data_IF_416293475033
#
_entry.id   IF_416293475033
#
_cell.length_a   1.000
_cell.length_b   1.000
_cell.length_c   1.000
_cell.angle_alpha   90.00
_cell.angle_beta   90.00
_cell.angle_gamma   90.00
#
_symmetry.space_group_name_H-M   'P 1'
#
loop_
_entity.id
_entity.type
_entity.pdbx_description
1 polymer ?
#
# COMPACT_ATOMS: atom_id res chain seq x y z
N UNK A 1 -9.98 3.07 2.65
CA UNK A 1 -9.82 1.72 1.64
C UNK A 1 -8.57 1.74 1.12
N UNK A 2 -7.98 0.76 0.77
CA UNK A 2 -6.78 0.60 0.06
C UNK A 2 -7.36 -0.11 -1.11
N UNK A 3 -6.83 -0.28 -2.41
CA UNK A 3 -7.10 -0.68 -3.38
C UNK A 3 -7.20 -2.15 -3.22
N UNK A 4 -7.98 -2.90 -4.34
CA UNK A 4 -8.16 -4.42 -4.29
C UNK A 4 -7.01 -4.69 -5.02
N UNK A 5 -5.88 -5.72 -4.68
CA UNK A 5 -4.84 -6.34 -4.93
C UNK A 5 -4.70 -8.00 -4.79
N UNK A 6 -4.75 -8.44 -6.25
CA UNK A 6 -4.66 -10.04 -6.32
C UNK A 6 -3.78 -10.38 -4.94
N UNK A 7 -2.72 -9.50 -4.49
CA UNK A 7 -1.29 -10.28 -3.78
C UNK A 7 -2.12 -9.68 -2.31
N UNK A 8 -3.08 -9.04 -2.24
CA UNK A 8 -3.87 -8.82 -0.76
C UNK A 8 -5.13 -10.25 -0.44
N UNK A 9 -5.49 -10.55 -1.80
CA UNK A 9 -6.34 -11.61 -1.50
C UNK A 9 -5.87 -12.97 -1.26
N UNK A 10 -4.43 -12.97 -2.29
CA UNK A 10 -3.55 -14.05 -1.61
C UNK A 10 -3.30 -14.33 -0.58
N UNK A 11 -2.54 -13.01 -0.08
CA UNK A 11 -2.53 -13.03 1.45
C UNK A 11 -3.59 -12.96 2.46
N UNK A 12 -4.94 -13.16 2.27
CA UNK A 12 -6.05 -13.00 3.23
C UNK A 12 -6.25 -14.54 3.10
N UNK A 13 -6.31 -15.78 2.31
CA UNK A 13 -6.73 -17.02 1.76
C UNK A 13 -5.31 -17.67 2.68
N UNK A 14 -4.23 -17.03 2.50
CA UNK A 14 -3.19 -17.94 3.31
C UNK A 14 -3.31 -17.55 4.84
N UNK A 15 -3.04 -18.25 5.91
CA UNK A 15 -2.77 -17.28 7.80
C UNK A 15 -1.49 -16.87 7.63
N UNK A 16 -1.09 -16.57 6.22
CA UNK A 16 0.04 -15.71 6.64
C UNK A 16 0.39 -14.31 6.74
N UNK A 17 -1.46 -14.19 6.23
CA UNK A 17 -1.51 -12.70 6.79
C UNK A 17 -1.45 -12.13 8.43
N UNK A 18 -0.52 -11.72 8.98
CA UNK A 18 -0.66 -11.23 10.12
C UNK A 18 -2.07 -9.73 9.85
N UNK A 19 -3.12 -10.05 10.65
CA UNK A 19 -4.17 -9.39 10.87
C UNK A 19 -3.52 -7.92 10.97
N UNK A 20 -3.47 -6.85 10.17
CA UNK A 20 -2.76 -5.63 10.89
C UNK A 20 -4.02 -4.61 11.86
N UNK A 21 -3.07 -5.31 12.99
CA UNK A 21 -3.73 -4.42 14.45
C UNK A 21 -3.09 -2.78 14.18
N UNK A 22 -3.82 -1.99 13.49
CA UNK A 22 -3.34 -0.58 13.38
C UNK A 22 -3.03 0.24 14.97
N UNK A 23 -3.16 -0.52 16.39
CA UNK A 23 -2.43 -0.20 17.32
C UNK A 23 -1.28 -1.09 17.70
N UNK A 24 -0.83 -2.09 16.79
CA UNK A 24 0.30 -2.79 17.11
C UNK A 24 1.72 -1.52 16.53
N UNK A 25 0.88 -0.57 15.09
CA UNK A 25 2.45 -0.29 14.57
C UNK A 25 2.87 1.14 15.62
N UNK A 26 1.84 1.55 16.23
CA UNK A 26 1.85 2.76 17.68
C UNK A 26 3.19 2.25 18.98
N UNK A 27 2.20 0.87 19.05
CA UNK A 27 3.56 0.21 19.48
C UNK A 27 4.98 -0.52 19.48
N UNK A 28 4.98 -0.31 17.95
CA UNK A 28 6.32 -1.10 17.28
C UNK A 28 7.18 0.58 17.52
N UNK A 29 6.84 1.54 17.19
CA UNK A 29 7.75 3.27 17.01
C UNK A 29 8.21 3.46 18.46
N UNK A 30 6.99 3.22 19.23
CA UNK A 30 7.75 3.20 20.68
C UNK A 30 8.45 2.25 21.52
N UNK A 31 8.57 1.11 20.78
CA UNK A 31 9.69 0.05 21.16
C UNK A 31 10.90 -0.10 20.60
N UNK A 32 10.79 0.70 19.46
CA UNK A 32 11.87 0.74 18.22
C UNK A 32 13.24 2.21 18.83
N UNK A 33 11.75 3.47 19.60
CA UNK A 33 13.13 4.28 19.59
C UNK A 33 13.18 3.69 21.35
N UNK A 34 12.83 3.02 22.09
CA UNK A 34 13.34 2.57 23.29
C UNK A 34 14.41 1.58 23.10
N UNK A 35 14.84 0.98 22.09
CA UNK A 35 15.90 -0.11 21.52
C UNK A 35 16.83 1.11 21.45
N UNK A 36 16.51 2.08 20.20
CA UNK A 36 17.89 2.84 19.83
C UNK A 36 18.11 3.96 21.35
N UNK A 37 17.21 4.15 22.03
CA UNK A 37 18.43 4.73 23.15
C UNK A 37 18.68 3.61 24.00
N UNK A 38 18.21 2.60 24.09
CA UNK A 38 19.26 1.11 25.01
C UNK A 38 20.23 1.23 24.46
N UNK A 39 20.57 1.36 22.89
CA UNK A 39 21.52 0.75 22.55
C UNK A 39 22.65 2.16 22.88
N UNK A 40 22.26 3.23 22.52
CA UNK A 40 23.53 4.03 22.77
C UNK A 40 23.43 3.80 24.31
N UNK A 41 22.22 3.81 25.07
CA UNK A 41 22.91 4.06 26.87
C UNK A 41 23.59 2.88 27.06
N UNK A 42 23.76 2.01 26.23
CA UNK A 42 24.80 0.39 27.08
C UNK A 42 26.40 0.91 25.98
N UNK A 43 26.30 1.29 24.76
CA UNK A 43 27.72 1.71 24.44
C UNK A 43 28.66 3.11 25.34
N UNK A 44 29.31 2.99 25.14
CA UNK A 44 30.40 4.25 25.70
C UNK A 44 30.58 4.91 27.56
N UNK A 45 30.44 6.07 27.38
CA UNK A 45 30.72 6.65 28.68
C UNK A 45 29.33 7.01 29.35
N UNK A 46 28.63 6.53 29.79
CA UNK A 46 26.65 7.31 29.94
C UNK A 46 27.08 8.11 31.30
N UNK A 47 26.13 9.14 31.55
CA UNK A 47 25.44 10.16 32.43
C UNK A 47 25.56 8.82 33.67
N UNK A 48 25.28 8.01 33.59
CA UNK A 48 25.22 7.00 34.67
C UNK A 48 26.62 6.67 35.24
N UNK A 49 27.06 6.18 33.97
CA UNK A 49 28.60 5.45 34.89
C UNK A 49 29.83 7.03 35.24
N UNK A 50 29.04 7.66 34.66
CA UNK A 50 30.18 9.36 35.38
C UNK A 50 29.79 9.29 36.52
N UNK A 51 28.44 9.89 37.06
CA UNK A 51 27.89 9.94 38.39
C UNK A 51 28.47 8.76 39.25
N UNK A 52 28.31 7.38 38.58
CA UNK A 52 28.45 6.13 39.67
C UNK A 52 30.21 6.70 40.11
N UNK A 53 31.35 6.48 38.95
CA UNK A 53 32.57 7.22 39.27
C UNK A 53 32.64 8.09 39.85
N UNK A 54 32.41 9.35 40.15
CA UNK A 54 32.43 10.56 40.59
C UNK A 54 31.33 9.91 42.47
N UNK A 55 31.05 9.11 42.75
CA UNK A 55 30.30 8.88 43.89
C UNK A 55 31.20 7.77 44.57
N UNK A 56 32.00 6.57 44.42
CA UNK A 56 32.39 5.55 45.02
C UNK A 56 33.62 5.76 45.15
N UNK A 57 34.61 6.97 45.19
CA UNK A 57 35.62 6.88 46.31
C UNK A 57 36.28 8.10 46.34
N UNK A 58 34.34 9.07 47.10
CA UNK A 58 35.16 10.18 47.70
C UNK A 58 34.35 9.98 48.87
N UNK A 59 35.13 11.47 49.92
CA UNK A 59 34.12 11.60 51.20
C UNK A 59 33.47 12.22 51.24
N UNK A 60 32.57 12.51 52.03
CA UNK A 60 30.96 13.00 52.16
C UNK A 60 30.68 14.25 51.42
N UNK A 61 31.97 15.22 52.46
CA UNK A 61 32.16 16.67 51.73
C UNK A 61 32.28 16.80 50.08
N UNK A 62 33.11 15.76 49.47
CA UNK A 62 33.96 16.15 48.02
C UNK A 62 33.11 15.03 46.90
N UNK A 63 32.22 14.56 47.81
CA UNK A 63 31.04 13.67 46.59
C UNK A 63 29.50 15.10 46.74
N UNK A 64 29.46 15.57 47.76
CA UNK A 64 29.06 17.13 47.72
C UNK A 64 28.91 18.04 46.76
N UNK A 65 30.41 18.20 46.44
CA UNK A 65 31.21 19.15 46.00
C UNK A 65 30.72 18.68 44.49
N UNK A 66 31.31 17.93 44.27
CA UNK A 66 31.24 16.61 42.58
C UNK A 66 29.96 17.20 42.19
N UNK A 67 28.98 16.31 43.53
CA UNK A 67 27.61 16.71 42.86
C UNK A 67 27.03 17.99 42.15
N UNK A 68 27.39 19.23 43.22
CA UNK A 68 27.11 20.65 42.26
C UNK A 68 27.92 20.70 41.15
N UNK A 69 28.73 20.10 41.37
CA UNK A 69 29.95 20.38 39.51
C UNK A 69 29.04 19.79 38.95
N UNK A 70 28.36 18.70 39.21
CA UNK A 70 27.64 17.76 37.87
C UNK A 70 26.29 18.20 37.71
N UNK A 71 25.80 18.97 38.45
CA UNK A 71 24.08 19.60 38.11
C UNK A 71 24.81 20.81 37.71
N UNK A 72 26.03 22.02 37.52
CA UNK A 72 26.39 22.60 36.87
C UNK A 72 26.39 22.64 35.46
N UNK A 73 27.05 21.46 35.29
CA UNK A 73 27.77 20.76 34.20
C UNK A 73 26.29 20.03 33.40
N UNK A 74 25.17 19.71 33.78
CA UNK A 74 24.10 19.24 33.79
C UNK A 74 23.16 20.52 32.84
N UNK A 75 23.29 21.59 33.44
CA UNK A 75 22.66 22.80 33.57
C UNK A 75 22.98 23.64 32.31
N UNK A 76 24.50 23.59 31.97
CA UNK A 76 25.53 24.24 31.47
C UNK A 76 24.75 23.91 29.91
N UNK A 77 25.00 21.99 30.05
CA UNK A 77 24.79 21.61 28.70
C UNK A 77 23.70 21.62 27.93
N UNK A 78 22.49 21.51 29.17
CA UNK A 78 21.09 22.13 28.73
C UNK A 78 20.75 23.38 27.97
N UNK A 79 21.94 24.72 28.77
CA UNK A 79 21.12 26.12 27.90
C UNK A 79 22.34 26.30 26.62
N UNK A 80 23.24 25.48 26.47
CA UNK A 80 24.03 25.31 25.36
C UNK A 80 23.69 24.78 24.27
N UNK A 81 22.64 23.63 24.30
CA UNK A 81 21.88 22.88 23.18
C UNK A 81 20.41 23.66 23.03
N UNK A 82 20.22 24.23 24.15
CA UNK A 82 19.01 24.95 23.94
C UNK A 82 19.36 26.39 22.97
N UNK A 83 20.06 27.27 23.51
CA UNK A 83 20.48 28.42 22.96
C UNK A 83 21.36 27.92 21.37
N UNK A 84 21.91 26.79 20.94
CA UNK A 84 22.74 26.57 19.87
C UNK A 84 21.18 26.32 19.03
N UNK A 85 20.37 25.18 19.16
CA UNK A 85 19.11 25.38 18.48
C UNK A 85 18.36 26.43 18.14
N UNK A 86 18.43 27.50 18.79
CA UNK A 86 17.81 29.01 18.60
C UNK A 86 18.59 29.61 17.89
N UNK A 87 20.12 29.73 18.09
CA UNK A 87 20.59 30.46 17.32
C UNK A 87 20.64 29.67 15.39
N UNK A 88 21.15 28.26 15.41
CA UNK A 88 20.41 27.69 14.41
C UNK A 88 19.28 28.17 13.62
N UNK A 89 17.95 27.99 14.58
CA UNK A 89 16.85 28.57 13.70
C UNK A 89 16.62 29.92 13.10
N UNK A 90 17.06 30.63 14.20
CA UNK A 90 17.76 32.12 13.99
C UNK A 90 18.35 32.75 12.45
N UNK A 91 19.67 31.62 12.39
CA UNK A 91 20.41 31.94 11.33
C UNK A 91 19.69 31.28 10.00
N UNK A 92 18.96 30.53 9.83
CA UNK A 92 18.61 29.36 9.32
C UNK A 92 16.98 30.33 8.80
N UNK A 93 16.51 30.79 9.21
CA UNK A 93 15.26 31.52 9.23
C UNK A 93 14.71 32.57 7.67
N UNK A 94 16.13 33.28 7.59
CA UNK A 94 16.03 34.38 6.92
C UNK A 94 16.33 33.35 5.14
N UNK A 95 17.53 32.49 5.71
CA UNK A 95 17.93 31.60 4.73
C UNK A 95 15.96 30.67 3.76
N UNK A 96 15.99 31.37 3.30
CA UNK A 96 15.32 30.68 1.87
C UNK A 96 15.21 28.73 1.88
N UNK A 97 13.99 28.48 2.15
CA UNK A 97 14.13 26.68 2.44
C UNK A 97 15.22 25.89 0.65
N UNK A 98 14.96 26.72 -0.20
CA UNK A 98 15.48 25.98 -1.64
C UNK A 98 17.14 26.25 -1.01
N UNK A 99 17.48 27.27 -0.76
CA UNK A 99 18.92 27.58 -0.47
C UNK A 99 19.58 26.74 0.76
N UNK A 100 18.86 26.19 1.69
CA UNK A 100 19.09 25.56 2.64
C UNK A 100 19.46 24.12 2.25
N UNK A 101 18.30 23.48 1.29
CA UNK A 101 18.03 22.08 0.62
C UNK A 101 19.65 21.79 -0.37
N UNK A 102 19.58 22.86 -0.60
CA UNK A 102 21.08 23.10 -1.99
C UNK A 102 22.17 23.14 -0.57
N UNK A 103 22.56 23.71 0.44
CA UNK A 103 23.40 23.19 1.30
C UNK A 103 23.53 22.04 1.70
N UNK A 104 22.05 21.92 2.47
CA UNK A 104 22.30 19.85 2.69
C UNK A 104 22.73 18.74 1.66
N UNK A 105 22.06 19.24 0.54
CA UNK A 105 22.80 18.43 -0.46
C UNK A 105 24.21 18.60 -0.71
N UNK A 106 24.31 19.67 -0.98
CA UNK A 106 26.33 19.77 -1.09
C UNK A 106 27.14 18.91 0.11
N UNK A 107 26.76 18.82 1.38
CA UNK A 107 27.09 18.42 2.34
C UNK A 107 27.02 16.91 2.46
N UNK A 108 26.06 16.50 2.22
CA UNK A 108 26.27 15.10 2.11
C UNK A 108 26.85 14.47 0.61
N UNK A 109 26.80 14.80 -0.33
CA UNK A 109 27.64 14.60 -1.80
C UNK A 109 29.15 14.49 -1.03
N UNK A 110 29.10 15.56 -0.25
CA UNK A 110 30.90 15.33 0.38
C UNK A 110 31.20 14.10 1.29
N UNK A 111 30.20 13.75 2.23
CA UNK A 111 30.37 12.92 2.93
C UNK A 111 30.96 11.19 2.04
N UNK A 112 32.10 10.60 2.59
CA UNK A 112 32.52 9.37 1.84
C UNK A 112 31.04 8.52 1.31
N UNK A 113 30.87 8.12 0.56
CA UNK A 113 29.76 7.02 0.08
C UNK A 113 29.93 5.83 0.93
N UNK A 114 31.63 5.61 1.12
CA UNK A 114 32.60 4.31 1.10
C UNK A 114 32.04 4.35 2.91
N UNK A 115 32.27 5.14 3.53
CA UNK A 115 31.85 5.13 4.99
C UNK A 115 30.37 4.22 5.69
N UNK A 116 30.29 3.38 5.20
CA UNK A 116 28.68 2.11 5.51
C UNK A 116 28.66 2.35 4.02
N UNK A 117 28.85 1.29 3.26
CA UNK A 117 28.71 0.61 1.61
C UNK A 117 27.51 -0.22 2.58
N UNK A 118 26.37 0.06 2.35
CA UNK A 118 24.92 -0.46 2.90
C UNK A 118 25.20 -1.76 1.65
N UNK A 119 24.12 -3.00 2.09
CA UNK A 119 23.90 -4.04 0.96
C UNK A 119 23.28 -3.66 -0.70
N UNK A 120 23.89 -3.87 -1.46
CA UNK A 120 22.82 -3.72 -2.65
C UNK A 120 23.16 -2.08 -3.46
N UNK A 121 24.23 -1.60 -2.89
CA UNK A 121 24.53 0.10 -3.11
C UNK A 121 24.84 0.16 -4.91
N UNK A 122 25.63 -1.16 -4.92
CA UNK A 122 26.44 -1.23 -6.25
C UNK A 122 25.51 -2.46 -7.67
N UNK A 123 24.31 -2.24 -7.19
CA UNK A 123 23.14 -3.08 -8.06
C UNK A 123 22.70 -1.89 -8.95
N UNK A 124 22.83 -2.16 -10.48
CA UNK A 124 21.73 -1.04 -11.06
C UNK A 124 19.90 -1.29 -11.01
N UNK A 125 19.60 -0.25 -10.21
CA UNK A 125 18.20 -0.46 -10.64
C UNK A 125 17.47 0.12 -11.50
N UNK A 126 16.50 -0.59 -12.09
CA UNK A 126 15.00 0.30 -12.46
C UNK A 126 14.20 0.50 -11.84
N UNK A 127 13.89 1.68 -11.81
CA UNK A 127 12.12 2.44 -11.30
C UNK A 127 11.37 2.58 -12.04
N UNK A 128 11.58 1.42 -13.68
CA UNK A 128 10.03 1.40 -14.48
C UNK A 128 9.32 0.20 -14.00
N UNK A 129 8.31 0.90 -13.82
CA UNK A 129 7.02 0.06 -13.21
C UNK A 129 6.23 -0.44 -14.20
N UNK A 130 5.29 -1.39 -13.92
CA UNK A 130 4.17 -1.55 -14.79
C UNK A 130 3.09 -0.46 -15.38
N UNK A 131 3.77 0.20 -15.65
CA UNK A 131 2.47 0.81 -16.50
C UNK A 131 1.36 0.70 -17.65
N UNK A 132 0.07 0.98 -17.43
CA UNK A 132 -0.91 0.61 -18.50
C UNK A 132 -0.66 1.03 -20.06
N UNK A 133 -0.52 0.37 -20.63
CA UNK A 133 -0.63 0.42 -22.08
C UNK A 133 -1.69 1.59 -22.99
N UNK A 134 -1.01 2.43 -23.65
CA UNK A 134 -1.85 3.96 -23.68
C UNK A 134 -3.09 3.17 -24.36
N UNK A 135 -3.92 3.31 -24.25
CA UNK A 135 -5.41 2.68 -24.87
C UNK A 135 -5.56 3.92 -25.93
N UNK A 136 -6.43 3.57 -27.03
CA UNK A 136 -6.74 4.53 -27.74
C UNK A 136 -7.99 4.96 -27.04
N UNK A 137 -8.70 6.36 -26.65
CA UNK A 137 -9.76 6.86 -26.15
C UNK A 137 -10.84 6.33 -26.88
N UNK A 138 -11.70 5.65 -26.04
CA UNK A 138 -13.04 5.63 -27.60
C UNK A 138 -13.30 6.67 -27.80
N UNK A 139 -14.05 6.51 -29.07
CA UNK A 139 -14.04 7.90 -29.68
C UNK A 139 -15.72 8.11 -29.55
N UNK A 140 -16.33 8.92 -28.26
CA UNK A 140 -17.30 9.00 -28.07
C UNK A 140 -17.37 10.16 -26.52
N UNK A 141 -16.60 11.33 -27.22
CA UNK A 141 -17.59 12.43 -26.52
C UNK A 141 -17.73 13.71 -27.75
N UNK A 142 -19.30 12.98 -27.86
CA UNK A 142 -19.55 14.55 -28.55
C UNK A 142 -20.72 13.88 -29.45
N UNK A 143 -21.68 13.31 -29.51
CA UNK A 143 -23.08 12.79 -30.67
C UNK A 143 -23.86 12.28 -29.41
N UNK A 144 -24.99 13.01 -29.75
CA UNK A 144 -26.58 12.55 -29.23
C UNK A 144 -26.81 11.34 -28.92
N UNK A 145 -27.56 11.46 -27.85
CA UNK A 145 -27.91 9.88 -27.31
C UNK A 145 -28.56 8.93 -28.12
N UNK A 146 -28.97 9.22 -29.19
CA UNK A 146 -29.92 8.20 -30.04
C UNK A 146 -29.62 7.84 -31.58
N UNK A 147 -28.12 7.48 -31.54
CA UNK A 147 -27.76 6.66 -32.33
C UNK A 147 -26.04 6.12 -32.55
N UNK A 148 -26.02 5.63 -31.32
CA UNK A 148 -24.71 4.75 -31.26
C UNK A 148 -24.63 3.79 -30.91
N UNK A 149 -24.70 2.73 -31.89
CA UNK A 149 -24.89 1.57 -31.63
C UNK A 149 -23.49 1.10 -31.89
N UNK A 150 -22.95 0.58 -30.31
CA UNK A 150 -21.59 0.30 -30.86
C UNK A 150 -21.30 -0.86 -30.60
N UNK A 151 -20.71 -1.40 -32.05
CA UNK A 151 -20.89 -2.54 -32.65
C UNK A 151 -19.73 -3.20 -32.18
N UNK A 152 -20.04 -3.80 -30.81
CA UNK A 152 -19.11 -4.53 -29.92
C UNK A 152 -18.75 -5.73 -30.29
N UNK A 153 -19.31 -6.40 -31.36
CA UNK A 153 -19.22 -7.84 -32.23
C UNK A 153 -17.64 -7.22 -33.59
N UNK A 154 -17.81 -5.99 -33.93
CA UNK A 154 -17.07 -5.63 -35.02
C UNK A 154 -15.85 -5.49 -33.90
N UNK A 155 -15.53 -4.74 -32.94
CA UNK A 155 -14.31 -4.46 -32.21
C UNK A 155 -13.88 -5.71 -31.78
N UNK A 156 -14.71 -7.47 -31.14
CA UNK A 156 -14.14 -8.40 -30.49
C UNK A 156 -13.96 -9.63 -31.97
N UNK A 157 -14.38 -9.52 -33.60
CA UNK A 157 -13.99 -9.79 -34.50
C UNK A 157 -12.27 -9.97 -34.85
N UNK A 158 -12.29 -8.36 -34.77
CA UNK A 158 -11.11 -7.73 -35.00
C UNK A 158 -9.70 -7.66 -34.55
N UNK A 159 -9.67 -8.53 -32.87
CA UNK A 159 -9.22 -9.07 -32.56
C UNK A 159 -8.36 -10.39 -32.23
N UNK A 160 -9.68 -11.29 -33.04
CA UNK A 160 -9.41 -12.65 -32.94
C UNK A 160 -8.74 -12.48 -34.18
N UNK A 161 -8.90 -11.32 -35.56
CA UNK A 161 -8.83 -11.85 -36.84
C UNK A 161 -7.32 -11.24 -36.93
N UNK A 162 -6.67 -10.55 -35.51
CA UNK A 162 -5.31 -10.47 -35.94
C UNK A 162 -4.23 -11.69 -35.14
N UNK A 163 -4.50 -12.39 -34.77
CA UNK A 163 -4.02 -13.99 -34.32
C UNK A 163 -4.21 -14.97 -35.56
N UNK A 164 -3.60 -14.66 -36.28
CA UNK A 164 -3.29 -15.98 -37.62
C UNK A 164 -1.73 -15.86 -37.86
N UNK A 165 -1.02 -16.75 -36.51
CA UNK A 165 0.25 -16.87 -36.75
C UNK A 165 0.47 -18.94 -36.16
N UNK A 166 0.22 -19.36 -37.44
CA UNK A 166 0.63 -20.84 -37.61
C UNK A 166 0.02 -22.05 -36.26
N UNK A 167 -0.56 -22.94 -36.82
CA UNK A 167 -0.42 -24.30 -36.75
C UNK A 167 -1.65 -25.09 -36.53
N UNK A 168 -1.78 -26.38 -37.26
CA UNK A 168 -3.12 -27.02 -37.50
C UNK A 168 -3.65 -27.72 -35.94
N UNK A 169 -4.82 -28.36 -36.48
CA UNK A 169 -5.47 -29.39 -35.39
C UNK A 169 -6.73 -28.95 -35.02
N UNK A 170 -7.44 -30.00 -36.09
CA UNK A 170 -9.05 -29.67 -35.59
C UNK A 170 -9.58 -30.07 -34.29
N UNK A 171 -10.94 -29.17 -34.11
CA UNK A 171 -12.07 -30.11 -33.15
C UNK A 171 -13.06 -28.59 -33.45
N UNK A 172 -14.05 -28.47 -34.30
CA UNK A 172 -15.44 -27.81 -34.04
C UNK A 172 -15.74 -27.73 -33.02
N UNK A 173 -16.00 -26.41 -32.31
CA UNK A 173 -17.32 -25.77 -31.69
C UNK A 173 -17.95 -24.80 -32.01
N UNK A 174 -19.07 -25.28 -32.05
CA UNK A 174 -20.24 -24.85 -33.32
C UNK A 174 -20.58 -23.27 -32.71
N UNK A 175 -20.11 -22.17 -33.12
CA UNK A 175 -20.43 -20.98 -33.02
C UNK A 175 -21.87 -20.06 -33.47
N UNK A 176 -22.93 -20.41 -32.27
CA UNK A 176 -24.09 -19.96 -32.30
C UNK A 176 -24.43 -18.86 -32.06
N UNK A 177 -24.66 -17.98 -33.35
CA UNK A 177 -24.77 -16.21 -33.29
C UNK A 177 -25.93 -16.09 -32.91
N UNK A 178 -25.35 -15.58 -31.28
CA UNK A 178 -26.63 -14.62 -31.02
C UNK A 178 -26.82 -13.38 -31.50
N UNK A 179 -28.06 -13.52 -32.18
CA UNK A 179 -29.06 -12.32 -32.59
C UNK A 179 -29.40 -11.71 -31.24
N UNK A 180 -29.49 -10.43 -31.61
CA UNK A 180 -30.72 -9.41 -30.97
C UNK A 180 -31.81 -9.47 -30.12
N UNK A 181 -31.46 -9.25 -28.95
CA UNK A 181 -32.77 -9.03 -27.99
C UNK A 181 -32.73 -10.23 -26.62
N UNK A 182 -31.38 -10.27 -26.19
CA UNK A 182 -30.94 -11.66 -25.41
C UNK A 182 -32.10 -11.39 -23.66
N UNK A 183 -33.51 -11.02 -23.52
CA UNK A 183 -34.28 -10.87 -22.59
C UNK A 183 -34.36 -12.57 -22.00
N UNK A 184 -33.79 -13.89 -22.69
CA UNK A 184 -33.47 -15.02 -22.87
C UNK A 184 -32.61 -15.59 -21.93
N UNK A 185 -32.01 -15.21 -22.14
CA UNK A 185 -30.79 -15.39 -21.28
C UNK A 185 -30.87 -16.33 -19.88
N UNK A 186 -31.52 -15.35 -19.18
CA UNK A 186 -32.00 -15.53 -17.09
C UNK A 186 -32.80 -17.18 -17.29
N UNK A 187 -33.44 -17.10 -18.73
CA UNK A 187 -34.90 -18.38 -18.94
C UNK A 187 -34.55 -19.44 -19.26
N UNK A 188 -33.12 -19.42 -20.31
CA UNK A 188 -32.36 -20.55 -21.20
C UNK A 188 -31.44 -20.78 -19.45
N UNK A 189 -30.95 -20.40 -19.17
CA UNK A 189 -29.64 -20.65 -18.28
C UNK A 189 -30.49 -21.50 -16.62
N UNK A 190 -31.84 -20.56 -16.30
CA UNK A 190 -32.66 -21.43 -15.10
C UNK A 190 -33.54 -23.18 -15.83
N UNK A 191 -33.93 -22.92 -17.12
CA UNK A 191 -34.36 -23.65 -17.79
C UNK A 191 -33.64 -25.10 -18.14
N UNK A 192 -32.13 -25.16 -18.37
CA UNK A 192 -30.91 -25.62 -18.40
C UNK A 192 -30.84 -26.02 -16.67
N UNK A 193 -30.86 -25.41 -15.62
CA UNK A 193 -30.87 -26.29 -14.14
C UNK A 193 -31.85 -26.90 -13.83
N UNK A 194 -33.01 -25.84 -14.20
CA UNK A 194 -34.75 -26.81 -14.03
C UNK A 194 -34.24 -28.29 -14.17
N UNK A 195 -34.17 -28.59 -15.59
CA UNK A 195 -34.24 -29.86 -16.22
C UNK A 195 -33.23 -30.72 -15.49
N UNK A 196 -32.30 -30.34 -15.37
CA UNK A 196 -31.09 -30.89 -14.68
C UNK A 196 -30.95 -31.64 -13.58
N UNK A 197 -32.15 -30.78 -12.61
CA UNK A 197 -32.41 -30.68 -11.11
C UNK A 197 -33.45 -31.98 -10.99
N UNK A 198 -33.85 -31.77 -9.52
CA UNK A 198 -34.40 -32.33 -8.68
C UNK A 198 -36.10 -31.34 -8.19
N UNK A 199 -36.19 -30.25 -9.00
CA UNK A 199 -36.65 -28.77 -8.16
C UNK A 199 -38.14 -28.55 -9.43
N UNK A 200 -38.99 -29.85 -9.16
CA UNK A 200 -39.70 -30.20 -10.10
C UNK A 200 -41.04 -29.49 -10.23
N UNK A 201 -41.20 -28.65 -9.38
CA UNK A 201 -42.30 -27.76 -8.66
C UNK A 201 -42.10 -26.33 -8.77
N UNK A 202 -41.45 -25.60 -9.45
CA UNK A 202 -41.93 -24.73 -10.03
C UNK A 202 -41.41 -24.09 -11.32
N UNK A 203 -42.30 -22.81 -12.06
CA UNK A 203 -42.50 -22.88 -13.33
C UNK A 203 -41.01 -22.29 -13.36
N UNK A 204 -40.54 -21.93 -14.78
CA UNK A 204 -39.18 -21.52 -15.28
C UNK A 204 -39.40 -20.15 -15.36
N UNK A 205 -41.06 -19.29 -15.44
CA UNK A 205 -41.28 -18.06 -15.49
C UNK A 205 -41.44 -17.72 -13.80
N UNK A 206 -41.80 -18.20 -12.78
CA UNK A 206 -41.75 -17.67 -11.70
C UNK A 206 -40.46 -17.66 -10.72
N UNK A 207 -39.77 -18.44 -11.38
CA UNK A 207 -38.26 -18.69 -10.70
C UNK A 207 -37.71 -17.19 -11.38
N UNK A 208 -37.71 -16.85 -12.73
CA UNK A 208 -36.67 -15.86 -13.13
C UNK A 208 -37.82 -14.52 -12.65
N UNK A 209 -38.59 -14.26 -12.48
CA UNK A 209 -39.18 -13.41 -11.80
C UNK A 209 -39.10 -13.03 -10.32
N UNK A 210 -39.01 -14.29 -9.67
CA UNK A 210 -38.32 -14.09 -8.37
C UNK A 210 -36.78 -14.00 -8.33
N UNK A 211 -35.88 -13.96 -9.13
CA UNK A 211 -34.52 -13.81 -9.40
C UNK A 211 -34.21 -12.57 -9.82
N UNK A 212 -35.47 -11.86 -10.80
CA UNK A 212 -35.19 -10.55 -11.16
C UNK A 212 -35.72 -9.53 -9.73
N UNK A 213 -36.59 -10.14 -8.94
CA UNK A 213 -36.73 -9.22 -7.71
C UNK A 213 -35.68 -9.12 -6.93
N UNK A 214 -34.92 -10.28 -6.68
CA UNK A 214 -34.23 -10.55 -5.60
C UNK A 214 -32.84 -9.68 -5.77
N UNK A 215 -32.36 -9.61 -7.03
CA UNK A 215 -30.97 -9.13 -8.40
C UNK A 215 -31.71 -7.49 -8.25
N UNK A 216 -33.00 -7.26 -7.64
CA UNK A 216 -33.53 -5.75 -8.12
C UNK A 216 -33.36 -5.56 -6.56
N UNK A 217 -33.12 -5.89 -5.44
CA UNK A 217 -33.48 -5.80 -4.66
C UNK A 217 -31.97 -4.75 -3.81
N UNK A 218 -32.81 -4.32 -2.47
CA UNK A 218 -31.45 -3.07 -1.63
C UNK A 218 -30.40 -4.11 -1.02
N UNK A 219 -30.56 -5.54 -0.80
CA UNK A 219 -29.89 -6.47 -0.21
C UNK A 219 -28.69 -6.34 -0.39
N UNK A 220 -27.48 -6.67 0.40
CA UNK A 220 -26.31 -6.84 0.28
C UNK A 220 -25.75 -8.37 -0.46
N UNK A 221 -24.83 -7.98 -1.47
CA UNK A 221 -24.23 -9.53 -2.07
C UNK A 221 -23.96 -10.90 -1.29
N UNK A 222 -23.61 -10.60 0.37
CA UNK A 222 -23.36 -11.74 1.10
C UNK A 222 -24.75 -12.31 1.30
N UNK A 223 -25.74 -11.28 1.58
CA UNK A 223 -27.32 -11.86 1.65
C UNK A 223 -27.96 -12.23 0.56
N UNK A 224 -27.82 -11.75 -0.74
CA UNK A 224 -28.88 -12.12 -1.97
C UNK A 224 -28.00 -14.04 -2.32
N UNK A 225 -26.56 -14.38 -1.98
CA UNK A 225 -25.78 -15.52 -1.91
C UNK A 225 -26.40 -16.62 -1.33
N UNK A 226 -26.83 -16.02 -0.39
CA UNK A 226 -27.52 -17.25 0.92
C UNK A 226 -28.70 -17.67 0.94
N UNK A 227 -29.58 -16.91 -0.15
CA UNK A 227 -31.43 -17.29 -0.47
C UNK A 227 -31.31 -17.72 -2.10
#
# INVERSE_FOLDING_TARGET
>A
MSPPRLTGALRSFSNVSKKEDFTEHLHDLKTKRLKRRELFAREGLTWQKIVHFCSEDQDKAKRQAANQELKSLLLAAKEIAEASCVCVARLVAPLGESRVENFIQTLCSRHNPQRGSAFGRNIVFSYDCYTLDPLEDLPCSGIDEEDVSLDFINFLNNQQSGRKGVSEGELSSSGRSLSSGDGAILRTEVEKYLNGGNMISSSPEELCTSLFEMLASRRSDDELQNE
#
